data_IF_808790167092
#
_entry.id   IF_808790167092
#
_cell.length_a   1.000
_cell.length_b   1.000
_cell.length_c   1.000
_cell.angle_alpha   90.00
_cell.angle_beta   90.00
_cell.angle_gamma   90.00
#
_symmetry.space_group_name_H-M   'P 1'
#
loop_
_entity.id
_entity.type
_entity.pdbx_description
1 polymer ?
#
# COMPACT_ATOMS: atom_id res chain seq x y z
N UNK A 1 -18.19 -8.69 -10.80
CA UNK A 1 -17.81 -8.35 -9.66
C UNK A 1 -17.16 -7.05 -9.41
N UNK A 2 -17.57 -6.53 -8.00
CA UNK A 2 -17.32 -5.39 -7.85
C UNK A 2 -16.08 -5.90 -7.22
N UNK A 3 -14.88 -4.63 -7.74
CA UNK A 3 -13.29 -4.68 -7.18
C UNK A 3 -13.26 -4.42 -5.96
N UNK A 4 -12.86 -5.25 -5.20
CA UNK A 4 -12.75 -4.40 -3.57
C UNK A 4 -12.08 -3.55 -3.64
N UNK A 5 -12.15 -1.84 -2.66
CA UNK A 5 -11.33 -1.41 -2.52
C UNK A 5 -9.83 -1.53 -2.00
N UNK A 6 -8.63 -0.86 -2.17
CA UNK A 6 -7.46 -1.29 -1.81
C UNK A 6 -7.22 -0.68 -0.27
N UNK A 7 -7.29 -1.64 0.74
CA UNK A 7 -6.88 -0.98 2.12
C UNK A 7 -5.68 -0.84 2.65
N UNK A 8 -5.40 -0.26 3.75
CA UNK A 8 -4.03 0.21 4.20
C UNK A 8 -3.16 -0.92 4.14
N UNK A 9 -3.26 -1.95 4.57
CA UNK A 9 -2.88 -2.99 4.51
C UNK A 9 -2.09 -3.59 2.96
N UNK A 10 -2.97 -3.21 2.10
CA UNK A 10 -2.50 -3.91 0.58
C UNK A 10 -1.68 -2.65 0.28
N UNK A 11 -1.70 -1.29 0.34
CA UNK A 11 -0.59 -0.29 -0.02
C UNK A 11 0.60 -0.70 0.65
N UNK A 12 0.43 -0.58 1.50
CA UNK A 12 1.75 -0.41 2.12
C UNK A 12 2.35 -1.76 2.80
N UNK A 13 2.18 -3.02 2.08
CA UNK A 13 2.18 -4.37 2.66
C UNK A 13 2.43 -5.70 1.65
N UNK A 14 2.04 -5.35 0.26
CA UNK A 14 2.65 -6.50 -0.55
C UNK A 14 3.22 -5.55 -1.75
N UNK A 15 4.08 -6.59 -2.07
CA UNK A 15 5.03 -6.59 -3.12
C UNK A 15 4.41 -5.44 -3.72
N UNK A 16 5.80 -4.48 -4.61
CA UNK A 16 5.54 -4.23 -6.03
C UNK A 16 4.45 -4.27 -6.99
N UNK A 17 4.83 -5.36 -7.60
CA UNK A 17 4.21 -5.68 -8.83
C UNK A 17 2.99 -6.16 -8.88
N UNK A 18 2.63 -7.10 -7.47
CA UNK A 18 0.87 -7.57 -7.10
C UNK A 18 0.36 -6.09 -6.65
N UNK A 19 0.85 -5.45 -6.28
CA UNK A 19 0.04 -3.71 -5.56
C UNK A 19 -0.20 -3.18 -7.47
N UNK A 20 0.60 -2.64 -8.00
CA UNK A 20 0.94 -2.15 -9.51
C UNK A 20 -0.67 -3.01 -10.50
N UNK A 21 -0.65 -4.15 -10.22
CA UNK A 21 -1.32 -5.23 -11.04
C UNK A 21 -2.57 -5.12 -10.16
N UNK A 22 -3.19 -4.69 -9.12
CA UNK A 22 -3.96 -4.86 -8.49
C UNK A 22 -4.64 -3.22 -8.53
N UNK A 23 -3.74 -2.24 -8.86
CA UNK A 23 -4.36 -0.73 -8.88
C UNK A 23 -4.64 -0.64 -9.92
N UNK A 24 -4.35 -1.04 -11.02
CA UNK A 24 -4.53 -1.84 -12.69
C UNK A 24 -5.87 -2.02 -12.96
N UNK A 25 -5.95 -3.28 -12.35
CA UNK A 25 -7.13 -4.09 -12.35
C UNK A 25 -8.76 -3.69 -11.67
N UNK A 26 -8.17 -2.65 -10.36
CA UNK A 26 -9.06 -1.79 -10.17
C UNK A 26 -9.72 -0.79 -10.61
N UNK A 27 -8.90 -0.17 -11.76
CA UNK A 27 -9.31 1.31 -12.68
C UNK A 27 -10.01 0.36 -13.36
N UNK A 28 -9.27 -0.80 -14.32
CA UNK A 28 -10.13 -1.60 -15.59
C UNK A 28 -11.65 -2.06 -14.97
N UNK A 29 -11.62 -2.28 -13.82
CA UNK A 29 -13.04 -2.46 -13.37
C UNK A 29 -14.26 -1.87 -13.03
N UNK A 30 -13.60 -0.66 -12.32
CA UNK A 30 -14.24 0.80 -11.48
C UNK A 30 -14.51 1.87 -12.36
N UNK A 31 -13.36 2.23 -12.95
CA UNK A 31 -12.80 3.05 -13.68
C UNK A 31 -13.24 4.28 -12.96
N UNK A 32 -12.50 4.41 -11.20
CA UNK A 32 -12.81 5.31 -10.26
C UNK A 32 -11.61 5.60 -10.34
N UNK A 33 -11.24 6.71 -11.04
CA UNK A 33 -10.04 7.56 -11.30
C UNK A 33 -9.45 8.77 -10.13
N UNK A 34 -10.65 8.74 -9.07
CA UNK A 34 -10.46 9.67 -7.75
C UNK A 34 -9.65 8.22 -6.53
N UNK A 35 -10.66 7.38 -6.84
CA UNK A 35 -9.47 6.62 -6.01
C UNK A 35 -7.89 5.74 -6.32
N UNK A 36 -8.35 5.43 -7.88
CA UNK A 36 -6.62 5.39 -8.21
C UNK A 36 -5.60 6.34 -8.07
N UNK A 37 -5.67 7.44 -8.07
CA UNK A 37 -4.99 8.67 -7.91
C UNK A 37 -4.77 8.80 -6.19
N UNK A 38 -5.76 8.48 -5.55
CA UNK A 38 -5.48 8.43 -3.97
C UNK A 38 -4.13 7.15 -3.82
N UNK A 39 -4.36 6.16 -4.56
CA UNK A 39 -3.85 4.65 -4.49
C UNK A 39 -2.29 5.33 -4.87
N UNK A 40 -1.72 5.92 -5.77
CA UNK A 40 -0.96 5.79 -6.65
C UNK A 40 -0.36 7.47 -5.25
N UNK A 41 -0.88 8.03 -4.97
CA UNK A 41 -0.08 9.06 -3.74
C UNK A 41 0.16 7.98 -2.53
N UNK A 42 -0.44 7.24 -2.00
CA UNK A 42 0.06 6.17 -0.69
C UNK A 42 0.88 5.48 -1.42
N UNK A 43 1.19 5.50 -2.64
CA UNK A 43 2.60 4.44 -3.39
C UNK A 43 3.78 5.33 -3.16
N UNK A 44 3.53 6.57 -3.76
CA UNK A 44 4.69 7.66 -3.61
C UNK A 44 4.95 7.96 -1.94
N UNK A 45 3.91 8.06 -1.37
CA UNK A 45 4.73 8.41 0.21
C UNK A 45 4.93 6.76 0.75
N UNK A 46 4.46 5.80 -0.09
CA UNK A 46 5.39 4.16 1.18
C UNK A 46 6.86 4.57 0.31
N UNK A 47 6.92 4.89 -1.32
CA UNK A 47 8.56 4.64 -2.01
C UNK A 47 9.54 5.78 -1.17
N UNK A 48 8.87 7.04 -0.88
CA UNK A 48 9.60 7.75 -0.06
C UNK A 48 10.09 7.39 1.23
N UNK A 49 8.97 6.30 2.00
CA UNK A 49 9.54 6.53 3.53
C UNK A 49 10.21 4.80 3.28
N UNK A 50 9.68 4.02 2.78
CA UNK A 50 10.53 2.57 2.58
C UNK A 50 11.47 2.07 2.22
N UNK A 51 12.35 1.05 2.63
CA UNK A 51 13.69 0.64 1.61
C UNK A 51 12.98 -0.17 0.21
N UNK A 52 13.55 0.23 -0.41
CA UNK A 52 13.28 -0.99 -1.42
C UNK A 52 12.36 0.33 -2.69
N UNK A 53 12.33 -0.26 -4.36
CA UNK A 53 11.82 0.26 -4.78
C UNK A 53 10.46 0.43 -4.68
N UNK A 54 9.96 1.64 -4.68
CA UNK A 54 8.22 1.20 -5.00
C UNK A 54 7.52 2.27 -5.97
N UNK A 55 8.30 2.91 -6.95
CA UNK A 55 7.96 3.71 -8.02
C UNK A 55 6.74 3.07 -8.60
N UNK A 56 5.96 4.27 -9.53
CA UNK A 56 4.94 3.92 -10.17
C UNK A 56 5.03 3.94 -11.63
N UNK A 57 6.36 3.97 -12.21
CA UNK A 57 7.02 4.20 -13.55
C UNK A 57 5.84 3.39 -14.57
N UNK A 58 6.20 1.90 -14.16
CA UNK A 58 5.18 1.16 -15.16
C UNK A 58 3.59 1.49 -15.48
N UNK A 59 3.46 2.58 -14.43
CA UNK A 59 2.06 3.06 -14.73
C UNK A 59 1.35 4.43 -15.18
N UNK A 60 2.68 4.65 -16.19
CA UNK A 60 2.68 5.97 -16.29
C UNK A 60 1.44 6.54 -17.41
N UNK A 61 1.37 5.28 -18.47
CA UNK A 61 0.58 5.47 -19.14
C UNK A 61 -0.82 5.19 -18.85
N UNK A 62 -1.04 4.35 -17.26
CA UNK A 62 -2.40 4.45 -16.95
C UNK A 62 -2.97 5.94 -16.24
N UNK A 63 -1.66 6.56 -15.80
CA UNK A 63 -1.73 8.18 -15.13
C UNK A 63 -1.81 9.13 -15.81
N UNK A 64 -0.98 9.39 -17.52
CA UNK A 64 -1.78 10.42 -17.98
C UNK A 64 -3.28 10.00 -19.07
N UNK A 65 -3.42 8.28 -19.12
CA UNK A 65 -4.72 8.51 -19.37
C UNK A 65 -5.55 8.78 -18.41
N UNK A 66 -5.75 8.64 -17.15
CA UNK A 66 -6.59 9.81 -16.06
C UNK A 66 -6.62 11.01 -16.13
N UNK A 67 -5.31 11.33 -16.35
CA UNK A 67 -5.34 12.97 -15.82
C UNK A 67 -6.02 14.02 -17.16
N UNK A 68 -5.63 12.81 -18.36
CA UNK A 68 -5.85 13.65 -19.88
C UNK A 68 -7.75 13.02 -20.11
N UNK A 69 -8.34 12.07 -19.75
CA UNK A 69 -9.25 11.63 -20.50
C UNK A 69 -10.29 11.08 -18.91
N UNK A 70 -10.14 11.33 -17.67
CA UNK A 70 -11.00 10.97 -16.97
C UNK A 70 -11.72 12.54 -16.46
N UNK A 71 -13.21 12.27 -15.96
CA UNK A 71 -13.62 13.62 -15.68
C UNK A 71 -12.98 14.33 -14.73
N UNK A 72 -13.11 15.57 -14.57
CA UNK A 72 -12.18 16.39 -13.23
C UNK A 72 -12.72 16.21 -11.72
N UNK A 73 -12.66 15.90 -11.06
CA UNK A 73 -12.74 15.58 -9.85
C UNK A 73 -12.14 16.77 -8.75
N UNK A 74 -12.65 17.09 -7.91
CA UNK A 74 -11.49 17.96 -6.85
C UNK A 74 -10.39 16.62 -6.24
N UNK A 75 -10.71 15.54 -6.32
CA UNK A 75 -9.39 14.87 -6.12
C UNK A 75 -8.60 14.63 -6.96
N UNK A 76 -8.72 15.04 -8.21
CA UNK A 76 -7.74 14.91 -9.31
C UNK A 76 -7.14 16.26 -9.31
N UNK A 77 -8.23 17.60 -8.88
CA UNK A 77 -7.15 18.26 -8.74
C UNK A 77 -6.41 18.30 -7.90
N UNK A 78 -6.92 18.05 -6.33
CA UNK A 78 -6.14 18.76 -5.25
C UNK A 78 -4.33 17.79 -5.39
N UNK A 79 -4.54 16.35 -6.39
CA UNK A 79 -3.64 15.28 -6.46
C UNK A 79 -2.60 15.55 -7.14
N UNK A 80 -2.99 16.72 -8.41
CA UNK A 80 -2.94 16.40 -9.77
C UNK A 80 -1.34 16.88 -9.45
N UNK A 81 -0.67 17.68 -9.19
CA UNK A 81 1.05 18.17 -8.94
C UNK A 81 1.69 17.39 -8.59
N UNK A 82 1.23 15.82 -8.16
CA UNK A 82 2.27 14.73 -7.72
C UNK A 82 2.50 14.28 -8.58
N UNK A 83 2.06 14.01 -9.90
CA UNK A 83 2.13 13.11 -11.36
C UNK A 83 2.65 13.98 -12.06
N UNK A 84 3.08 15.56 -12.18
CA UNK A 84 3.76 16.26 -13.27
C UNK A 84 4.77 15.71 -14.00
N UNK A 85 5.97 14.75 -13.53
CA UNK A 85 6.89 14.27 -13.84
C UNK A 85 6.43 13.26 -14.72
N UNK A 86 5.24 12.56 -15.09
CA UNK A 86 4.99 11.68 -15.61
C UNK A 86 4.70 12.21 -17.07
N UNK A 87 4.28 13.62 -17.15
CA UNK A 87 4.08 14.08 -18.63
C UNK A 87 5.85 14.96 -18.80
N UNK A 88 6.11 14.32 -20.12
CA UNK A 88 6.97 14.79 -20.24
C UNK A 88 7.61 15.91 -21.88
N UNK A 89 5.88 16.04 -22.13
CA UNK A 89 5.52 16.65 -23.22
C UNK A 89 4.65 18.11 -22.24
N UNK A 90 5.44 19.19 -22.21
CA UNK A 90 4.62 20.29 -21.52
C UNK A 90 3.16 20.81 -22.40
N UNK A 91 3.32 20.32 -23.80
CA UNK A 91 1.95 20.46 -24.03
C UNK A 91 0.64 19.79 -23.41
N UNK A 92 1.00 18.39 -22.95
CA UNK A 92 -0.03 17.47 -22.56
C UNK A 92 -0.10 17.82 -20.38
N UNK A 93 1.02 18.27 -20.32
CA UNK A 93 0.44 18.88 -18.74
C UNK A 93 -0.07 19.88 -19.00
N UNK A 94 -0.14 21.24 -19.62
CA UNK A 94 -0.74 22.70 -19.79
C UNK A 94 -2.16 21.64 -20.15
N UNK A 95 -2.68 20.90 -21.09
CA UNK A 95 -3.97 20.51 -20.90
C UNK A 95 -4.72 19.47 -19.94
N UNK A 96 -3.94 18.62 -19.17
CA UNK A 96 -4.24 18.70 -17.57
C UNK A 96 -4.68 20.29 -17.17
N UNK A 97 -3.74 21.21 -17.03
CA UNK A 97 -3.84 22.30 -16.10
C UNK A 97 -5.38 22.26 -16.59
N UNK A 98 -5.54 22.57 -17.87
CA UNK A 98 -6.87 23.09 -18.64
C UNK A 98 -7.76 22.67 -18.40
N UNK A 99 -7.65 21.28 -18.58
CA UNK A 99 -8.83 20.40 -17.92
C UNK A 99 -9.24 20.47 -16.72
N UNK A 100 -8.70 20.85 -15.56
CA UNK A 100 -8.66 20.87 -14.32
C UNK A 100 -8.95 22.31 -13.35
N UNK A 101 -8.71 22.98 -13.90
CA UNK A 101 -8.65 23.74 -13.43
C UNK A 101 -9.06 25.14 -14.43
N UNK A 102 -9.96 26.17 -13.98
CA UNK A 102 -10.51 27.77 -14.76
C UNK A 102 -8.92 28.18 -15.25
N UNK A 103 -7.66 28.54 -14.52
CA UNK A 103 -6.79 29.04 -14.81
C UNK A 103 -5.43 28.49 -14.04
N UNK A 104 -4.83 28.90 -14.92
CA UNK A 104 -3.10 28.25 -14.09
C UNK A 104 -2.82 29.17 -12.56
N UNK A 105 -3.49 30.84 -12.23
CA UNK A 105 -3.41 30.55 -10.95
C UNK A 105 -4.16 30.10 -10.46
N UNK A 106 -5.56 29.39 -10.56
CA UNK A 106 -6.31 28.73 -10.13
C UNK A 106 -5.84 27.53 -9.64
N UNK A 107 -4.95 26.40 -10.74
CA UNK A 107 -4.06 25.33 -10.58
C UNK A 107 -2.89 25.89 -9.39
N UNK A 108 -2.10 27.09 -9.23
CA UNK A 108 -0.86 27.05 -8.03
C UNK A 108 -1.67 27.40 -6.70
N UNK A 109 -2.96 28.48 -6.84
CA UNK A 109 -3.49 28.48 -5.29
C UNK A 109 -4.45 26.95 -4.74
N UNK A 110 -4.96 26.67 -5.97
CA UNK A 110 -5.61 25.27 -5.11
C UNK A 110 -4.18 24.09 -4.94
N UNK A 111 -3.20 23.86 -5.59
CA UNK A 111 -2.27 23.09 -5.18
C UNK A 111 -1.26 23.41 -4.27
N UNK A 112 -1.18 24.62 -3.77
CA UNK A 112 -0.43 25.37 -3.37
C UNK A 112 0.60 24.39 -2.06
N UNK A 113 -0.27 23.90 -1.28
CA UNK A 113 -0.30 22.50 -0.22
C UNK A 113 0.43 21.24 -0.37
N UNK A 114 -0.07 20.76 -1.86
CA UNK A 114 0.26 19.78 -2.55
C UNK A 114 1.79 20.16 -2.95
N UNK A 115 2.11 20.80 -3.81
CA UNK A 115 3.19 21.72 -4.70
C UNK A 115 4.49 21.45 -3.48
N UNK A 116 4.00 21.81 -2.28
CA UNK A 116 5.27 21.92 -1.05
C UNK A 116 5.49 20.38 -0.51
N UNK A 117 4.63 19.47 -0.31
CA UNK A 117 4.97 18.19 -0.31
C UNK A 117 5.08 17.64 -0.86
N UNK A 118 5.08 18.16 -2.51
CA UNK A 118 5.83 16.74 -3.71
C UNK A 118 7.46 17.30 -3.75
N UNK A 119 7.67 18.57 -2.98
CA UNK A 119 9.46 18.31 -2.81
C UNK A 119 9.62 17.66 -1.80
N UNK A 120 8.95 17.31 -0.80
CA UNK A 120 9.30 15.87 -0.07
C UNK A 120 9.43 14.68 -0.37
N UNK A 121 8.35 14.42 -1.66
CA UNK A 121 8.75 13.26 -2.10
C UNK A 121 9.86 12.76 -2.99
N UNK A 122 10.53 14.25 -3.28
CA UNK A 122 11.33 14.22 -4.29
C UNK A 122 12.78 13.67 -4.29
N UNK A 123 13.07 12.31 -4.89
CA UNK A 123 14.92 11.62 -4.18
C UNK A 123 15.71 12.07 -4.57
N UNK A 124 15.98 13.20 -5.00
CA UNK A 124 16.88 14.04 -5.45
C UNK A 124 17.19 14.78 -3.63
N UNK A 125 16.81 14.50 -3.11
CA UNK A 125 16.56 14.88 -1.33
C UNK A 125 16.73 14.06 -0.66
N UNK A 126 17.11 12.91 -1.37
CA UNK A 126 17.24 11.63 -0.48
C UNK A 126 18.23 10.69 -0.58
N UNK A 127 19.29 10.61 0.30
CA UNK A 127 20.64 10.27 0.79
C UNK A 127 20.09 8.52 0.47
N UNK A 128 20.81 8.13 -0.43
CA UNK A 128 20.55 6.65 -0.26
C UNK A 128 21.39 5.71 0.83
N UNK A 129 19.82 4.93 1.46
CA UNK A 129 20.55 4.72 2.76
C UNK A 129 21.82 3.50 2.24
N UNK A 130 23.03 3.71 3.46
CA UNK A 130 24.29 2.85 3.07
C UNK A 130 23.61 1.67 4.15
N UNK A 131 23.80 0.02 3.45
CA UNK A 131 23.42 -1.09 4.03
C UNK A 131 23.93 -0.76 5.69
N UNK A 132 22.83 -1.19 6.66
CA UNK A 132 23.15 -0.70 8.08
C UNK A 132 22.70 -2.37 8.54
N UNK A 133 23.23 -2.76 9.52
CA UNK A 133 22.94 -3.61 10.10
C UNK A 133 21.95 -3.62 11.29
N UNK A 134 21.21 -2.24 10.77
CA UNK A 134 19.94 -1.96 11.12
C UNK A 134 18.72 -2.02 10.54
N UNK A 135 17.64 -2.51 10.67
CA UNK A 135 16.25 -1.88 10.66
C UNK A 135 15.20 -1.16 11.65
N UNK A 136 14.55 -0.19 10.43
CA UNK A 136 13.83 0.78 11.08
C UNK A 136 12.44 0.85 10.71
N UNK A 137 12.03 0.84 11.65
CA UNK A 137 10.94 0.94 11.92
C UNK A 137 9.62 2.24 11.98
N UNK A 138 8.87 2.85 11.31
CA UNK A 138 7.76 4.16 12.03
C UNK A 138 6.73 3.73 12.26
N UNK A 139 6.54 4.48 13.78
CA UNK A 139 5.03 3.97 14.46
C UNK A 139 4.39 5.57 14.55
N UNK A 140 3.78 6.11 13.22
CA UNK A 140 2.75 7.19 13.60
C UNK A 140 1.41 7.62 14.03
N UNK A 141 0.87 8.54 14.86
CA UNK A 141 -0.31 8.35 15.18
C UNK A 141 -1.46 9.41 14.87
N UNK A 142 -2.26 9.12 13.95
CA UNK A 142 -3.33 9.91 13.79
C UNK A 142 -4.55 9.78 14.03
N UNK A 143 -5.45 11.42 14.10
CA UNK A 143 -6.22 11.14 14.48
C UNK A 143 -7.50 10.63 13.63
N UNK A 144 -8.88 10.20 13.81
CA UNK A 144 -10.16 10.44 12.76
C UNK A 144 -10.60 11.56 12.79
N UNK A 145 -11.78 11.56 11.98
CA UNK A 145 -12.37 12.84 11.94
C UNK A 145 -13.53 13.27 13.21
N UNK A 146 -13.05 11.89 14.17
CA UNK A 146 -14.15 12.21 15.55
C UNK A 146 -13.21 12.54 16.76
N UNK A 147 -11.93 12.60 16.18
CA UNK A 147 -11.19 13.23 16.89
C UNK A 147 -10.46 11.89 17.21
N UNK A 148 -10.50 10.61 17.46
CA UNK A 148 -9.95 9.51 17.85
C UNK A 148 -8.60 9.02 17.37
N UNK A 149 -7.57 8.62 18.15
CA UNK A 149 -6.48 8.16 17.98
C UNK A 149 -6.15 7.06 17.21
N UNK A 150 -5.74 7.09 16.11
CA UNK A 150 -5.05 5.49 15.58
C UNK A 150 -3.53 5.53 15.01
N UNK A 151 -3.16 4.28 15.49
CA UNK A 151 -1.28 4.20 15.46
C UNK A 151 -1.52 3.61 13.88
N UNK A 152 -0.64 3.81 13.27
CA UNK A 152 -0.22 3.12 12.51
C UNK A 152 1.49 2.95 12.29
N UNK A 153 1.84 2.02 11.89
CA UNK A 153 3.52 1.09 11.74
C UNK A 153 3.45 0.92 9.99
N UNK A 154 4.84 1.29 10.15
CA UNK A 154 5.41 0.76 8.63
C UNK A 154 6.84 0.31 8.95
N UNK A 155 7.18 -0.61 9.08
CA UNK A 155 8.47 -1.44 9.05
C UNK A 155 9.02 -1.58 7.62
N UNK A 156 10.60 -1.68 7.80
CA UNK A 156 11.50 -1.41 6.82
C UNK A 156 11.49 0.17 6.28
N UNK A 157 11.88 0.63 6.86
CA UNK A 157 11.76 2.43 6.28
C UNK A 157 13.03 2.75 6.31
N UNK A 158 13.30 3.93 5.40
CA UNK A 158 14.65 4.26 5.43
C UNK A 158 15.11 5.40 6.59
N UNK A 159 16.28 5.40 7.07
CA UNK A 159 16.47 5.80 8.57
C UNK A 159 16.33 7.40 8.21
N UNK A 160 15.58 8.15 8.92
CA UNK A 160 15.39 9.54 9.11
C UNK A 160 16.11 10.31 8.76
N UNK A 161 16.53 10.86 8.21
CA UNK A 161 17.30 11.66 8.13
C UNK A 161 16.69 13.36 8.45
N UNK A 162 15.57 13.70 8.51
CA UNK A 162 15.16 15.26 8.46
C UNK A 162 13.50 15.10 9.33
N UNK A 163 13.06 15.41 10.62
CA UNK A 163 11.91 15.41 11.32
C UNK A 163 11.08 15.88 10.27
N UNK A 164 11.56 17.29 10.10
CA UNK A 164 10.51 17.91 9.02
C UNK A 164 10.11 17.38 7.87
N UNK A 165 11.19 17.01 7.55
CA UNK A 165 10.83 16.26 5.87
C UNK A 165 9.95 15.20 6.38
N UNK A 166 10.29 13.76 6.89
CA UNK A 166 8.84 12.66 7.81
C UNK A 166 7.85 13.32 7.80
N UNK A 167 7.72 14.41 9.07
CA UNK A 167 6.32 14.98 9.24
C UNK A 167 5.45 14.92 8.18
N UNK A 168 6.66 16.29 7.50
CA UNK A 168 5.37 16.65 6.04
C UNK A 168 5.05 15.56 5.14
N UNK A 169 5.71 13.92 4.87
CA UNK A 169 5.19 13.06 4.16
C UNK A 169 4.22 12.59 4.41
N UNK A 170 4.41 12.51 5.99
CA UNK A 170 3.26 11.64 6.94
C UNK A 170 2.06 12.60 6.45
N UNK A 171 2.23 14.06 6.75
CA UNK A 171 0.75 14.44 6.40
C UNK A 171 -0.16 14.67 5.19
N UNK A 172 1.07 13.84 4.02
CA UNK A 172 0.05 13.91 2.59
C UNK A 172 -0.75 12.48 2.98
N UNK A 173 -0.72 11.98 3.90
CA UNK A 173 -1.36 10.65 4.34
C UNK A 173 -2.85 11.54 4.83
N UNK A 174 -3.22 12.48 5.04
CA UNK A 174 -4.03 13.18 5.84
C UNK A 174 -4.84 14.10 4.68
N UNK A 175 -4.61 13.40 3.54
CA UNK A 175 -5.44 14.27 2.80
C UNK A 175 -5.96 13.56 1.57
N UNK A 176 -5.39 12.13 2.00
CA UNK A 176 -6.63 11.20 1.20
C UNK A 176 -7.50 10.11 2.38
N UNK A 177 -8.57 10.17 1.37
CA UNK A 177 -9.80 9.84 1.42
C UNK A 177 -9.88 8.15 1.49
N UNK A 178 -9.24 7.15 1.05
CA UNK A 178 -9.12 6.06 0.76
C UNK A 178 -9.15 5.38 2.16
N UNK A 179 -8.72 6.00 3.56
CA UNK A 179 -8.09 5.19 4.49
C UNK A 179 -9.45 4.96 5.36
N UNK A 180 -10.51 4.41 5.25
CA UNK A 180 -11.69 4.54 6.25
C UNK A 180 -11.93 3.02 6.69
N UNK A 181 -12.59 3.16 7.69
CA UNK A 181 -12.77 2.08 8.88
C UNK A 181 -14.41 2.13 9.34
N UNK A 182 -15.44 1.36 8.91
CA UNK A 182 -16.66 1.48 9.24
C UNK A 182 -17.43 2.69 8.72
N UNK A 183 -16.64 3.93 7.70
CA UNK A 183 -17.06 4.57 6.72
C UNK A 183 -16.57 5.91 7.48
N UNK A 184 -15.21 5.62 8.03
CA UNK A 184 -14.78 6.97 9.44
C UNK A 184 -13.48 6.89 8.73
N UNK A 185 -13.14 8.14 8.38
CA UNK A 185 -11.61 8.26 7.54
C UNK A 185 -10.54 8.39 8.43
N UNK A 186 -9.92 7.53 8.74
CA UNK A 186 -8.80 7.33 9.82
C UNK A 186 -7.27 8.61 10.40
N UNK A 187 -6.84 8.87 8.89
CA UNK A 187 -5.70 9.79 8.82
C UNK A 187 -6.45 11.16 8.49
N UNK A 188 -7.29 12.34 9.23
CA UNK A 188 -7.62 12.78 9.25
C UNK A 188 -6.88 14.04 9.69
N UNK A 189 -6.33 14.18 10.76
CA UNK A 189 -5.25 14.75 11.64
C UNK A 189 -3.83 14.26 12.20
N UNK A 190 -2.49 14.32 11.49
CA UNK A 190 -1.28 13.67 11.72
C UNK A 190 -0.92 14.29 13.36
N UNK A 191 -0.80 13.75 14.48
CA UNK A 191 -0.50 14.11 15.77
C UNK A 191 1.48 13.91 15.77
N UNK A 192 1.69 12.51 15.31
CA UNK A 192 3.31 12.90 16.12
C UNK A 192 3.75 11.13 15.21
N UNK A 193 5.05 11.20 15.37
CA UNK A 193 5.40 9.93 14.59
C UNK A 193 6.77 9.27 15.68
N UNK A 194 7.11 8.26 15.96
CA UNK A 194 8.44 7.84 15.98
C UNK A 194 9.44 6.61 15.41
N UNK A 195 10.54 6.93 15.07
CA UNK A 195 11.59 5.46 14.36
C UNK A 195 11.83 4.95 15.06
N UNK A 196 11.77 3.62 15.26
CA UNK A 196 12.22 3.13 16.25
C UNK A 196 13.33 2.20 15.46
N UNK A 197 14.73 1.95 15.91
CA UNK A 197 16.08 1.53 15.53
C UNK A 197 15.63 -0.11 16.11
N UNK A 198 15.75 -1.46 15.26
CA UNK A 198 16.21 -2.78 15.45
C UNK A 198 17.57 -2.89 15.33
N UNK A 199 17.97 -4.08 15.89
CA UNK A 199 19.26 -4.93 15.33
C UNK A 199 18.61 -6.23 14.46
N UNK A 200 19.01 -6.49 13.56
CA UNK A 200 18.89 -7.72 12.95
C UNK A 200 19.85 -8.75 13.35
N UNK A 201 19.22 -9.60 14.14
CA UNK A 201 20.15 -10.70 15.11
C UNK A 201 20.35 -11.60 14.45
N UNK A 202 19.49 -12.53 13.34
CA UNK A 202 19.96 -13.66 12.31
C UNK A 202 19.02 -13.22 10.88
N UNK A 203 19.60 -13.90 9.83
CA UNK A 203 18.73 -13.66 8.91
C UNK A 203 19.07 -14.71 8.08
N UNK A 204 17.79 -15.23 7.50
CA UNK A 204 18.54 -16.85 7.10
C UNK A 204 17.83 -16.17 5.52
N UNK A 205 18.61 -16.60 4.42
CA UNK A 205 17.97 -16.26 3.35
C UNK A 205 18.85 -17.09 2.44
N UNK A 206 17.75 -18.40 2.10
CA UNK A 206 17.85 -19.65 1.14
C UNK A 206 18.65 -18.93 -0.41
N UNK A 207 19.40 -19.12 -0.44
CA UNK A 207 20.69 -18.88 -1.58
C UNK A 207 19.53 -19.54 -2.76
N UNK A 208 19.81 -18.72 -3.72
CA UNK A 208 19.06 -18.64 -5.10
C UNK A 208 19.91 -19.20 -5.95
N UNK A 209 19.88 -20.74 -5.79
CA UNK A 209 19.94 -21.52 -6.54
C UNK A 209 20.00 -21.28 -7.90
N UNK A 210 20.92 -20.29 -8.50
CA UNK A 210 20.87 -20.00 -9.95
C UNK A 210 20.96 -21.42 -11.11
N UNK A 211 20.31 -22.03 -11.35
CA UNK A 211 20.59 -22.94 -12.36
C UNK A 211 21.39 -22.65 -13.53
N UNK A 212 22.25 -23.13 -13.25
CA UNK A 212 22.80 -22.43 -14.76
C UNK A 212 23.25 -23.83 -15.48
N UNK A 213 22.00 -23.51 -16.66
CA UNK A 213 22.27 -24.24 -17.71
C UNK A 213 23.19 -24.77 -18.29
N UNK A 214 23.80 -26.09 -17.76
CA UNK A 214 25.09 -26.43 -18.49
C UNK A 214 24.26 -27.38 -19.57
N UNK A 215 24.73 -27.00 -20.97
CA UNK A 215 24.45 -27.68 -22.17
C UNK A 215 24.89 -29.13 -21.95
N UNK A 216 23.84 -30.37 -21.83
CA UNK A 216 24.74 -31.68 -22.21
C UNK A 216 24.36 -32.11 -23.41
N UNK A 217 25.64 -32.70 -24.19
CA UNK A 217 25.46 -33.06 -25.40
C UNK A 217 24.48 -34.78 -25.14
N UNK A 218 23.58 -35.03 -25.91
CA UNK A 218 23.17 -36.74 -26.28
C UNK A 218 23.76 -38.11 -26.42
N UNK A 219 23.59 -38.86 -25.93
CA UNK A 219 22.99 -39.63 -26.50
C UNK A 219 23.30 -41.03 -25.12
N UNK A 220 22.14 -42.25 -25.76
CA UNK A 220 21.70 -43.41 -25.65
C UNK A 220 20.74 -43.66 -24.53
N UNK A 221 19.63 -44.05 -24.77
CA UNK A 221 19.10 -45.52 -24.32
C UNK A 221 19.27 -46.73 -24.36
N UNK A 222 19.16 -47.56 -23.73
CA UNK A 222 17.85 -47.98 -23.22
C UNK A 222 17.50 -48.84 -22.17
N UNK A 223 16.19 -49.09 -22.29
CA UNK A 223 15.21 -50.41 -21.34
C UNK A 223 14.88 -50.27 -20.04
N UNK A 224 13.40 -50.46 -20.16
CA UNK A 224 12.68 -51.09 -19.20
C UNK A 224 12.92 -52.38 -18.83
N UNK A 225 12.95 -52.49 -17.01
CA UNK A 225 11.98 -53.37 -16.67
C UNK A 225 10.65 -53.05 -15.51
N UNK A 226 10.06 -53.41 -16.04
CA UNK A 226 8.42 -53.92 -14.92
C UNK A 226 8.03 -53.54 -13.68
N UNK A 227 6.72 -52.89 -13.71
CA UNK A 227 5.99 -53.82 -12.77
C UNK A 227 6.26 -54.17 -10.77
N UNK A 228 5.77 -53.88 -9.86
CA UNK A 228 5.12 -54.56 -8.78
C UNK A 228 3.96 -53.17 -7.92
N UNK A 229 2.91 -53.67 -8.30
CA UNK A 229 2.05 -53.35 -7.34
C UNK A 229 1.52 -54.21 -6.53
N UNK A 230 0.30 -54.29 -5.61
CA UNK A 230 0.06 -53.24 -4.21
C UNK A 230 0.16 -54.25 -3.00
N UNK A 231 0.17 -53.72 -2.07
CA UNK A 231 -0.24 -54.06 -0.54
C UNK A 231 -1.40 -53.47 0.14
N UNK A 232 -2.59 -53.50 0.33
CA UNK A 232 -3.66 -53.03 1.19
C UNK A 232 -3.20 -53.89 2.86
N UNK A 233 -3.47 -52.80 3.68
CA UNK A 233 -4.43 -53.47 4.55
C UNK A 233 -4.63 -51.72 5.74
N UNK A 234 -5.17 -50.95 6.10
CA UNK A 234 -7.06 -51.89 6.20
C UNK A 234 -6.82 -51.47 8.09
N UNK A 235 -7.37 -50.85 8.76
CA UNK A 235 -8.27 -50.52 9.96
C UNK A 235 -7.78 -50.34 10.90
N UNK A 236 -8.20 -49.52 12.11
CA UNK A 236 -9.24 -49.75 13.01
C UNK A 236 -9.25 -48.30 13.60
N UNK A 237 -10.73 -48.40 13.70
CA UNK A 237 -11.57 -47.17 14.43
C UNK A 237 -11.44 -47.18 15.50
N UNK A 238 -11.39 -45.83 17.13
CA UNK A 238 -12.48 -46.24 18.28
C UNK A 238 -12.47 -44.73 18.37
N UNK A 239 -13.94 -45.26 18.78
CA UNK A 239 -15.01 -44.26 19.24
C UNK A 239 -14.84 -43.74 20.53
N UNK A 240 -15.28 -42.64 21.44
CA UNK A 240 -15.03 -42.06 22.56
C UNK A 240 -16.23 -40.82 22.59
N UNK A 241 -17.70 -41.07 22.99
CA UNK A 241 -18.75 -40.03 23.29
C UNK A 241 -18.38 -39.69 24.50
N UNK A 242 -18.43 -38.23 25.03
CA UNK A 242 -19.56 -38.05 26.07
C UNK A 242 -19.12 -36.45 26.46
N UNK A 243 -20.21 -35.94 25.65
CA UNK A 243 -21.75 -35.38 26.50
C UNK A 243 -21.85 -34.54 27.89
N UNK A 244 -22.70 -33.74 27.23
CA UNK A 244 -23.70 -32.76 28.94
C UNK A 244 -22.63 -31.31 28.81
N UNK A 245 -23.81 -30.20 28.53
CA UNK A 245 -25.07 -29.97 29.44
C UNK A 245 -24.84 -29.39 30.24
N UNK A 246 -25.16 -28.08 30.43
CA UNK A 246 -25.63 -27.38 31.56
C UNK A 246 -25.67 -25.58 31.17
N UNK A 247 -26.42 -25.34 30.23
CA UNK A 247 -28.01 -24.06 30.98
C UNK A 247 -27.34 -23.36 32.50
N UNK A 248 -27.62 -22.62 32.77
CA UNK A 248 -28.38 -21.64 33.52
C UNK A 248 -28.60 -20.01 32.53
N UNK A 249 -29.86 -19.56 32.60
CA UNK A 249 -30.49 -18.12 32.47
C UNK A 249 -30.63 -18.03 33.58
N UNK A 250 -30.77 -16.55 34.01
CA UNK A 250 -31.19 -15.66 34.49
C UNK A 250 -30.73 -14.12 34.33
N UNK A 251 -31.61 -12.97 33.76
CA UNK A 251 -33.02 -12.35 33.93
C UNK A 251 -32.85 -11.35 34.84
N UNK A 252 -32.98 -9.74 34.73
CA UNK A 252 -33.79 -9.32 34.57
C UNK A 252 -33.37 -7.97 35.64
N UNK A 253 -33.24 -6.78 35.75
CA UNK A 253 -34.14 -6.02 36.49
C UNK A 253 -33.93 -4.10 36.17
N UNK A 254 -34.95 -3.93 35.59
CA UNK A 254 -34.95 -2.53 35.38
C UNK A 254 -35.16 -1.68 36.31
N UNK A 255 -34.37 -0.75 36.70
CA UNK A 255 -35.00 0.53 37.52
C UNK A 255 -34.71 1.82 36.89
N UNK A 256 -35.53 2.81 35.96
CA UNK A 256 -35.96 4.15 35.90
C UNK A 256 -36.08 4.91 37.26
N UNK A 257 -35.69 5.91 37.45
CA UNK A 257 -35.75 7.52 37.88
C UNK A 257 -35.21 8.58 37.49
N UNK A 258 -35.39 9.29 37.15
CA UNK A 258 -35.88 10.81 36.90
C UNK A 258 -35.33 11.47 38.45
N UNK A 259 -34.23 12.37 38.00
CA UNK A 259 -34.19 13.93 38.28
C UNK A 259 -33.41 14.87 37.45
#
# INVERSE_FOLDING_TARGET
MNAASLGQRQLFGIKKDNLLKRISTYFEETNNAGEVVEYFVAVLVRHALSVGDYSINELSDLIRNIFLTSEPTDTLRQHCVYFQDYFPDEKDWKMVIQRLFASEAAFRDYTREASAYKALLDEKNREVPVLSDYQFNLVSVFKDVTGKRHTWALQNIKKVQSTEQTRGILKILTTLTIFKTAGVRRFAEYVRYKSVKGRVDAEDVEPVVTIKEEQTPAAKTPEKPKRSAPRKQAVAASTGKNTAALICEEKVEQTSTAL
#
